data_IF_057814011684
#
_entry.id   IF_057814011684
#
_cell.length_a   1.000
_cell.length_b   1.000
_cell.length_c   1.000
_cell.angle_alpha   90.00
_cell.angle_beta   90.00
_cell.angle_gamma   90.00
#
_symmetry.space_group_name_H-M   'P 1'
#
loop_
_entity.id
_entity.type
_entity.pdbx_description
1 polymer ?
#
# COMPACT_ATOMS: atom_id res chain seq x y z
N UNK A 1 -17.93 -30.47 7.54
CA UNK A 1 -17.56 -30.37 5.54
C UNK A 1 -16.81 -31.04 5.15
N UNK A 2 -16.81 -31.49 3.90
CA UNK A 2 -16.39 -32.73 3.59
C UNK A 2 -14.53 -31.90 3.35
N UNK A 3 -13.77 -32.89 3.17
CA UNK A 3 -12.25 -32.58 2.86
C UNK A 3 -12.60 -31.89 1.36
N UNK A 4 -13.30 -32.47 0.56
CA UNK A 4 -13.00 -31.93 -1.11
C UNK A 4 -13.87 -30.85 -0.93
N UNK A 5 -15.04 -30.35 -0.13
CA UNK A 5 -15.95 -29.32 0.14
C UNK A 5 -14.75 -28.30 0.59
N UNK A 6 -14.26 -28.64 1.47
CA UNK A 6 -13.20 -27.42 2.02
C UNK A 6 -12.48 -27.33 1.09
N UNK A 7 -11.47 -28.21 0.19
CA UNK A 7 -10.52 -28.00 -0.59
C UNK A 7 -10.50 -27.17 -1.81
N UNK A 8 -12.07 -26.92 -2.32
CA UNK A 8 -12.73 -26.40 -3.18
C UNK A 8 -12.98 -24.89 -2.48
N UNK A 9 -13.36 -24.42 -1.52
CA UNK A 9 -13.28 -23.54 -0.87
C UNK A 9 -12.41 -22.27 -0.35
N UNK A 10 -11.00 -23.54 -0.10
CA UNK A 10 -9.79 -22.81 0.38
C UNK A 10 -9.41 -22.28 -0.78
N UNK A 11 -9.29 -23.36 -2.11
CA UNK A 11 -8.46 -22.86 -3.54
C UNK A 11 -9.36 -21.82 -3.99
N UNK A 12 -10.52 -21.56 -3.92
CA UNK A 12 -11.45 -20.24 -3.67
C UNK A 12 -10.95 -19.38 -3.45
N UNK A 13 -10.98 -19.30 -2.42
CA UNK A 13 -10.33 -17.84 -1.21
C UNK A 13 -8.91 -17.38 -1.46
N UNK A 14 -7.96 -19.14 -1.96
CA UNK A 14 -6.53 -18.75 -2.49
C UNK A 14 -6.68 -17.58 -3.61
N UNK A 15 -7.34 -18.17 -4.91
CA UNK A 15 -7.61 -16.91 -5.91
C UNK A 15 -8.57 -15.77 -5.55
N UNK A 16 -9.06 -15.68 -4.93
CA UNK A 16 -9.96 -14.34 -4.19
C UNK A 16 -9.11 -13.13 -3.57
N UNK A 17 -7.71 -13.79 -3.64
CA UNK A 17 -6.96 -12.99 -2.68
C UNK A 17 -5.45 -12.96 -3.94
N UNK A 18 -5.87 -13.04 -4.95
CA UNK A 18 -4.36 -13.26 -5.84
C UNK A 18 -3.23 -14.23 -5.74
N UNK A 19 -3.40 -15.58 -4.72
CA UNK A 19 -2.61 -16.36 -5.01
C UNK A 19 -3.16 -17.37 -6.26
N UNK A 20 -2.48 -17.57 -7.16
CA UNK A 20 -2.51 -18.13 -8.39
C UNK A 20 -1.30 -19.23 -8.78
N UNK A 21 -0.43 -20.07 -7.81
CA UNK A 21 -0.11 -20.30 -7.68
C UNK A 21 -0.22 -21.64 -8.26
N UNK A 22 0.34 -22.85 -9.09
CA UNK A 22 -0.32 -23.76 -9.98
C UNK A 22 -0.26 -24.56 -9.09
N UNK A 23 0.72 -24.72 -8.30
CA UNK A 23 0.84 -25.86 -6.76
C UNK A 23 0.40 -26.13 -5.86
N UNK A 24 -1.10 -24.67 -6.10
CA UNK A 24 -1.76 -24.78 -4.55
C UNK A 24 -2.51 -25.74 -4.43
N UNK A 25 -3.26 -27.01 -4.92
CA UNK A 25 -3.92 -27.82 -5.07
C UNK A 25 -2.63 -29.41 -4.26
N UNK A 26 -1.23 -28.93 -5.06
CA UNK A 26 -0.02 -30.00 -4.36
C UNK A 26 0.00 -29.72 -2.80
N UNK A 27 -0.16 -28.22 -2.69
CA UNK A 27 0.64 -27.83 -1.07
C UNK A 27 -0.96 -28.30 -0.23
N UNK A 28 -1.81 -28.18 -0.67
CA UNK A 28 -2.94 -28.12 -0.13
C UNK A 28 -2.98 -29.80 0.68
N UNK A 29 -2.52 -30.43 -0.92
CA UNK A 29 -2.36 -32.26 -0.20
C UNK A 29 -1.95 -32.55 0.26
N UNK A 30 -0.30 -31.89 0.40
CA UNK A 30 1.12 -32.14 0.72
C UNK A 30 0.23 -31.94 2.31
N UNK A 31 -0.19 -30.80 2.74
CA UNK A 31 -0.32 -30.16 3.95
C UNK A 31 -1.50 -31.42 4.94
N UNK A 32 -2.72 -31.72 4.62
CA UNK A 32 -3.61 -32.83 5.22
C UNK A 32 -2.84 -34.30 5.07
N UNK A 33 -2.12 -34.41 3.93
CA UNK A 33 -1.94 -36.21 3.88
C UNK A 33 -0.31 -36.49 5.07
N UNK A 34 0.71 -34.92 5.06
CA UNK A 34 1.94 -35.45 5.64
C UNK A 34 1.85 -35.10 6.83
N UNK A 35 0.66 -33.97 7.68
CA UNK A 35 0.23 -33.82 8.94
C UNK A 35 0.44 -32.49 9.01
N UNK A 36 1.31 -31.78 8.01
CA UNK A 36 1.68 -30.42 8.17
C UNK A 36 0.86 -29.40 9.54
N UNK A 37 1.58 -29.01 10.52
CA UNK A 37 0.66 -28.26 11.81
C UNK A 37 1.03 -26.57 11.32
N UNK A 38 1.92 -26.04 10.41
CA UNK A 38 2.12 -25.02 9.34
C UNK A 38 2.54 -24.90 8.37
N UNK A 39 1.90 -23.41 7.28
CA UNK A 39 2.84 -23.58 6.05
C UNK A 39 2.97 -21.68 6.19
N UNK A 40 3.47 -21.47 5.13
CA UNK A 40 3.32 -19.93 4.56
C UNK A 40 3.59 -19.95 3.00
N UNK A 41 2.85 -19.63 2.49
CA UNK A 41 2.87 -18.73 1.30
C UNK A 41 3.03 -17.46 1.04
N UNK A 42 4.08 -17.15 0.25
CA UNK A 42 4.92 -16.12 0.20
C UNK A 42 4.14 -15.49 -1.34
N UNK A 43 3.73 -14.27 -1.82
CA UNK A 43 4.02 -13.53 -3.04
C UNK A 43 3.96 -12.11 -2.99
N UNK A 44 5.18 -11.78 -3.99
CA UNK A 44 4.69 -10.40 -4.29
C UNK A 44 3.73 -9.52 -5.14
N UNK A 45 3.24 -8.03 -4.50
CA UNK A 45 2.33 -7.55 -5.63
C UNK A 45 2.67 -6.50 -5.65
N UNK A 46 2.81 -5.89 -6.95
CA UNK A 46 3.50 -4.49 -7.41
C UNK A 46 1.60 -3.69 -7.49
N UNK A 47 2.17 -2.86 -6.81
CA UNK A 47 0.96 -1.60 -6.53
C UNK A 47 1.50 0.05 -7.00
N UNK A 48 1.07 0.43 -7.33
CA UNK A 48 1.25 2.47 -8.00
C UNK A 48 2.26 2.85 -6.80
N UNK A 49 2.20 2.56 -5.57
CA UNK A 49 2.79 3.01 -4.06
C UNK A 49 4.13 2.13 -3.97
N UNK A 50 4.05 1.32 -4.29
CA UNK A 50 5.02 0.26 -4.58
C UNK A 50 4.98 -1.56 -4.36
N UNK A 51 5.83 -2.57 -3.94
CA UNK A 51 5.95 -3.17 -3.49
C UNK A 51 5.37 -3.96 -2.88
N UNK A 52 4.46 -4.95 -2.38
CA UNK A 52 3.75 -5.76 -1.25
C UNK A 52 3.95 -7.15 -1.21
N UNK A 53 5.08 -7.57 -0.16
CA UNK A 53 5.02 -9.57 0.33
C UNK A 53 4.29 -9.36 0.55
N UNK A 54 3.55 -10.28 0.64
CA UNK A 54 2.23 -10.96 1.33
C UNK A 54 2.51 -12.52 2.00
N UNK A 55 2.71 -12.44 3.05
CA UNK A 55 3.10 -14.08 3.77
C UNK A 55 1.69 -14.33 4.59
N UNK A 56 0.64 -15.09 3.51
CA UNK A 56 -0.18 -15.79 4.29
C UNK A 56 0.31 -17.23 4.99
N UNK A 57 -0.28 -17.35 6.32
CA UNK A 57 0.00 -18.04 7.32
C UNK A 57 -1.41 -19.22 7.68
N UNK A 58 -0.93 -20.20 7.31
CA UNK A 58 -1.65 -21.51 7.20
C UNK A 58 -1.07 -22.45 8.58
N UNK A 59 -1.90 -22.41 9.33
CA UNK A 59 -2.34 -23.93 10.29
C UNK A 59 -2.89 -25.17 10.00
N UNK A 60 -3.08 -26.12 10.83
CA UNK A 60 -3.91 -27.11 11.25
C UNK A 60 -4.96 -27.05 12.40
N UNK A 61 -6.18 -27.17 11.73
CA UNK A 61 -7.75 -27.16 12.58
C UNK A 61 -7.73 -28.62 13.20
N UNK A 62 -8.87 -28.46 14.33
CA UNK A 62 -8.71 -30.00 14.62
C UNK A 62 -8.82 -31.53 14.41
N UNK A 63 -9.12 -30.84 12.66
CA UNK A 63 -9.71 -32.28 11.63
C UNK A 63 -8.13 -32.61 11.02
N UNK A 64 -7.33 -31.36 11.75
CA UNK A 64 -6.06 -31.89 10.47
C UNK A 64 -5.98 -30.77 9.28
N UNK A 65 -7.42 -30.54 8.65
CA UNK A 65 -7.25 -29.03 7.66
C UNK A 65 -6.81 -28.36 8.09
N UNK A 66 -6.14 -27.31 6.74
CA UNK A 66 -5.26 -25.75 6.20
C UNK A 66 -6.41 -25.08 6.61
N UNK A 67 -6.16 -23.93 7.90
CA UNK A 67 -6.93 -22.24 7.73
C UNK A 67 -6.00 -21.58 8.01
N UNK A 68 -6.86 -20.16 7.43
CA UNK A 68 -5.98 -19.46 7.40
C UNK A 68 -6.17 -18.41 8.64
N UNK A 69 -4.14 -18.43 9.10
CA UNK A 69 -4.23 -18.06 10.58
C UNK A 69 -4.07 -16.00 10.33
N UNK A 70 -3.71 -16.13 9.55
CA UNK A 70 -3.40 -14.29 9.14
C UNK A 70 -2.35 -13.95 7.57
N UNK A 71 -1.98 -13.13 7.92
CA UNK A 71 -1.50 -12.32 7.17
C UNK A 71 -0.29 -11.66 7.59
N UNK A 72 0.89 -12.15 7.01
CA UNK A 72 1.94 -11.02 7.33
C UNK A 72 2.37 -9.97 5.93
N UNK A 73 2.08 -8.99 6.52
CA UNK A 73 2.55 -8.00 4.90
C UNK A 73 3.38 -6.66 5.28
N UNK A 74 4.08 -6.93 4.64
CA UNK A 74 4.79 -6.02 4.34
C UNK A 74 5.41 -4.92 2.90
N UNK A 75 5.01 -4.07 3.01
CA UNK A 75 4.98 -2.72 2.05
C UNK A 75 6.22 -2.11 1.76
N UNK A 76 6.86 -2.17 0.71
CA UNK A 76 8.05 -1.78 0.93
C UNK A 76 7.69 -0.33 -0.36
N UNK A 77 7.79 0.68 0.13
CA UNK A 77 7.52 2.50 -0.25
C UNK A 77 8.71 2.86 -1.16
N UNK A 78 9.07 2.40 -2.18
CA UNK A 78 10.02 2.70 -2.61
C UNK A 78 9.25 3.89 -4.16
N UNK A 79 8.09 3.63 -4.48
CA UNK A 79 7.63 4.98 -5.24
C UNK A 79 7.53 6.23 -4.85
N UNK A 80 7.26 7.68 -5.43
CA UNK A 80 7.90 7.48 -6.90
C UNK A 80 9.88 7.49 -6.48
N UNK A 81 10.52 7.47 -7.47
CA UNK A 81 12.07 7.42 -7.59
C UNK A 81 12.30 8.50 -8.55
N UNK A 82 12.71 9.77 -7.70
CA UNK A 82 13.21 10.37 -8.38
C UNK A 82 14.46 10.54 -9.16
N UNK A 83 14.25 10.41 -10.24
CA UNK A 83 15.49 9.68 -11.67
C UNK A 83 15.85 11.46 -11.34
N UNK A 84 17.43 11.38 -12.01
CA UNK A 84 18.56 12.11 -12.82
C UNK A 84 19.72 11.81 -12.61
N UNK A 85 20.77 12.25 -13.53
CA UNK A 85 21.92 11.70 -13.44
C UNK A 85 22.73 12.22 -12.45
N UNK A 86 23.40 11.55 -12.55
CA UNK A 86 24.78 11.30 -11.24
C UNK A 86 26.24 10.82 -11.50
N UNK A 87 27.21 11.70 -11.56
CA UNK A 87 28.50 10.91 -11.75
C UNK A 87 28.20 10.41 -13.59
N UNK A 88 27.49 10.72 -14.00
CA UNK A 88 27.65 9.93 -15.76
C UNK A 88 26.54 9.36 -15.69
N UNK A 89 25.54 8.37 -14.11
CA UNK A 89 25.08 7.32 -13.92
C UNK A 89 24.16 8.10 -14.24
N UNK A 90 23.02 7.75 -15.17
CA UNK A 90 21.61 7.94 -15.49
C UNK A 90 20.48 7.14 -14.71
N UNK A 91 20.08 7.25 -13.77
CA UNK A 91 19.03 6.79 -13.34
C UNK A 91 17.67 6.08 -13.83
N UNK A 92 17.64 6.64 -14.55
CA UNK A 92 16.19 6.15 -14.94
C UNK A 92 16.75 5.14 -16.31
N UNK A 93 17.68 5.14 -16.96
CA UNK A 93 18.24 4.60 -17.65
C UNK A 93 18.83 2.40 -16.66
N UNK A 94 19.15 3.36 -15.66
CA UNK A 94 19.99 1.62 -14.92
C UNK A 94 18.16 1.31 -14.16
N UNK A 95 17.66 1.64 -13.77
CA UNK A 95 15.74 1.17 -13.27
C UNK A 95 15.31 0.47 -14.71
N UNK A 96 15.37 1.13 -15.90
CA UNK A 96 15.10 0.56 -16.50
C UNK A 96 15.87 -0.84 -17.45
N UNK A 97 17.13 -0.88 -16.73
CA UNK A 97 18.01 -2.09 -17.03
C UNK A 97 17.88 -3.21 -15.81
N UNK A 98 17.55 -2.36 -14.40
CA UNK A 98 17.12 -3.76 -13.60
C UNK A 98 15.52 -4.52 -13.66
N UNK A 99 14.43 -3.76 -14.56
CA UNK A 99 13.37 -3.70 -14.32
C UNK A 99 13.35 -5.30 -15.42
N UNK A 100 14.13 -5.40 -16.68
CA UNK A 100 14.16 -6.50 -17.78
C UNK A 100 14.90 -7.99 -16.75
N UNK A 101 15.62 -7.59 -15.95
CA UNK A 101 16.49 -8.89 -15.46
C UNK A 101 15.97 -9.54 -14.41
N UNK A 102 16.04 -11.02 -14.86
CA UNK A 102 15.79 -12.10 -13.77
C UNK A 102 16.50 -11.47 -12.72
N UNK A 103 16.26 -11.59 -11.50
CA UNK A 103 17.23 -11.12 -10.50
C UNK A 103 17.71 -12.69 -9.50
N UNK A 104 16.18 -13.53 -10.31
CA UNK A 104 16.10 -15.06 -9.24
C UNK A 104 17.42 -16.27 -10.21
N UNK A 105 17.50 -15.66 -11.63
CA UNK A 105 18.05 -16.75 -12.74
C UNK A 105 19.33 -15.98 -13.16
N UNK A 106 19.34 -14.74 -13.45
CA UNK A 106 20.41 -13.77 -14.01
C UNK A 106 21.54 -13.15 -13.01
N UNK A 107 21.87 -14.09 -12.23
CA UNK A 107 22.88 -13.16 -11.31
C UNK A 107 23.93 -12.97 -12.19
N UNK A 108 24.61 -13.08 -13.29
CA UNK A 108 25.45 -12.86 -13.91
C UNK A 108 25.96 -11.53 -14.34
N UNK A 109 24.63 -10.46 -14.12
CA UNK A 109 24.36 -9.38 -14.61
C UNK A 109 24.24 -8.54 -13.20
N UNK A 110 24.63 -9.01 -12.23
CA UNK A 110 24.62 -8.27 -11.16
C UNK A 110 25.78 -7.45 -10.55
N UNK A 111 27.24 -7.63 -11.08
CA UNK A 111 28.90 -6.89 -10.70
C UNK A 111 28.76 -5.76 -11.44
N UNK A 112 27.61 -6.01 -12.69
CA UNK A 112 27.96 -4.56 -13.43
C UNK A 112 26.58 -3.58 -12.62
N UNK A 113 25.65 -3.84 -12.25
CA UNK A 113 24.84 -3.34 -12.38
C UNK A 113 25.39 -2.52 -10.49
N UNK A 114 25.68 -3.52 -9.69
CA UNK A 114 26.33 -3.46 -8.21
C UNK A 114 27.40 -2.31 -8.79
N UNK A 115 28.33 -2.28 -9.50
CA UNK A 115 29.33 -1.27 -9.61
C UNK A 115 28.90 0.52 -9.70
N UNK A 116 27.58 0.66 -10.46
CA UNK A 116 26.96 1.93 -10.63
C UNK A 116 25.80 2.05 -9.30
N UNK A 117 25.42 0.98 -8.65
CA UNK A 117 24.85 1.46 -7.17
C UNK A 117 25.57 1.88 -6.31
N UNK A 118 26.61 1.07 -5.70
CA UNK A 118 27.97 1.35 -5.32
C UNK A 118 28.18 3.13 -5.38
N UNK A 119 28.32 3.44 -6.92
CA UNK A 119 28.85 4.72 -7.45
C UNK A 119 27.73 5.67 -7.18
N UNK A 120 26.49 5.52 -6.90
CA UNK A 120 26.04 6.27 -6.88
C UNK A 120 25.31 6.28 -5.12
N UNK A 121 25.90 5.41 -4.46
CA UNK A 121 25.92 5.63 -2.77
C UNK A 121 27.06 6.10 -2.10
N UNK A 122 27.84 6.19 -2.89
CA UNK A 122 29.06 6.62 -2.21
C UNK A 122 29.80 8.03 -3.03
N UNK A 123 28.59 8.37 -3.94
CA UNK A 123 29.07 10.40 -4.68
C UNK A 123 28.73 11.16 -3.98
N UNK A 124 28.28 10.91 -2.38
CA UNK A 124 28.44 12.45 -1.41
C UNK A 124 26.88 12.64 -1.92
N UNK A 125 26.12 12.64 -3.09
CA UNK A 125 24.73 12.97 -3.52
C UNK A 125 23.47 12.28 -2.87
N UNK A 126 23.07 13.36 -1.92
CA UNK A 126 21.92 12.70 -0.84
C UNK A 126 21.11 11.74 -1.38
N UNK A 127 20.42 12.55 -2.83
CA UNK A 127 19.51 12.40 -3.67
C UNK A 127 20.31 10.68 -4.66
N UNK A 128 21.43 10.53 -4.68
CA UNK A 128 21.94 10.06 -6.12
C UNK A 128 21.71 8.27 -4.91
N UNK A 129 22.11 8.45 -3.45
CA UNK A 129 21.99 7.70 -2.50
C UNK A 129 20.39 7.26 -2.50
N UNK A 130 19.69 8.23 -2.00
CA UNK A 130 18.17 7.90 -1.97
C UNK A 130 17.97 6.92 -3.54
N UNK A 131 17.98 7.53 -4.47
CA UNK A 131 17.78 6.48 -5.42
C UNK A 131 18.34 5.04 -5.84
N UNK A 132 19.39 5.24 -4.99
CA UNK A 132 20.34 3.79 -5.27
C UNK A 132 19.72 2.89 -4.70
N UNK A 133 19.67 3.30 -3.15
CA UNK A 133 18.53 2.50 -1.99
C UNK A 133 17.22 1.82 -2.16
N UNK A 134 16.44 2.88 -2.81
CA UNK A 134 15.48 2.81 -3.75
C UNK A 134 15.35 1.39 -4.97
N UNK A 135 16.24 1.48 -5.40
CA UNK A 135 16.71 0.36 -6.19
C UNK A 135 16.97 -0.71 -5.95
N UNK A 136 18.07 -0.75 -5.22
CA UNK A 136 17.97 -1.89 -4.41
C UNK A 136 16.94 -2.82 -3.38
N UNK A 137 16.38 -1.89 -3.01
CA UNK A 137 15.28 -2.55 -2.65
C UNK A 137 14.33 -2.84 -3.69
N UNK A 138 13.91 -2.20 -4.41
CA UNK A 138 13.11 -2.60 -5.59
C UNK A 138 12.70 -4.04 -5.88
N UNK A 139 14.15 -3.93 -6.33
CA UNK A 139 14.51 -5.40 -7.14
C UNK A 139 15.17 -6.33 -6.56
N UNK A 140 15.87 -6.28 -6.03
CA UNK A 140 16.42 -7.41 -4.70
C UNK A 140 15.75 -7.82 -4.06
N UNK A 141 14.87 -6.78 -3.21
CA UNK A 141 14.54 -7.59 -2.20
C UNK A 141 13.85 -8.64 -2.52
N UNK A 142 13.95 -9.92 -1.74
CA UNK A 142 13.22 -10.99 -2.01
C UNK A 142 13.41 -11.90 -3.41
N UNK A 143 14.49 -11.86 -3.57
CA UNK A 143 15.35 -12.38 -5.01
C UNK A 143 16.29 -13.20 -4.36
N UNK A 144 17.24 -13.73 -5.49
CA UNK A 144 18.31 -14.49 -4.80
C UNK A 144 19.59 -13.35 -4.86
N UNK A 145 19.53 -12.22 -5.28
CA UNK A 145 20.09 -11.27 -4.79
C UNK A 145 20.10 -10.65 -3.52
N UNK A 146 19.59 -11.04 -2.77
CA UNK A 146 18.81 -10.96 -0.98
C UNK A 146 19.64 -11.57 -0.32
N UNK A 147 20.30 -13.33 -0.91
CA UNK A 147 21.21 -13.42 -0.17
C UNK A 147 22.67 -12.98 -0.40
N UNK A 148 23.09 -12.94 -1.19
CA UNK A 148 24.53 -11.94 -1.14
C UNK A 148 25.10 -10.40 -0.76
N UNK A 149 24.17 -9.80 -0.49
CA UNK A 149 23.56 -8.46 -0.17
C UNK A 149 22.89 -8.00 0.66
N UNK A 150 23.41 -7.47 1.99
CA UNK A 150 22.75 -6.77 3.07
C UNK A 150 21.60 -6.14 2.82
N UNK A 151 20.37 -5.98 2.94
CA UNK A 151 19.45 -5.35 2.63
C UNK A 151 18.57 -4.79 3.72
N UNK A 152 18.86 -5.30 5.00
CA UNK A 152 18.38 -5.13 5.52
C UNK A 152 17.90 -3.97 6.47
N UNK A 153 19.05 -3.25 6.50
CA UNK A 153 19.18 -1.79 7.20
C UNK A 153 18.64 -0.86 6.32
N UNK A 154 18.46 -1.18 4.85
CA UNK A 154 17.73 -0.41 4.08
C UNK A 154 16.35 -0.75 3.72
N UNK A 155 16.22 -2.14 3.46
CA UNK A 155 14.42 -2.50 3.73
C UNK A 155 14.03 -1.74 4.73
N UNK A 156 14.28 -1.52 5.69
CA UNK A 156 14.19 -0.93 7.02
C UNK A 156 14.09 0.34 6.79
N UNK A 157 13.97 1.36 6.12
CA UNK A 157 14.16 2.42 5.75
C UNK A 157 12.48 2.82 5.13
N UNK A 158 12.52 1.15 4.24
CA UNK A 158 11.13 1.49 3.15
C UNK A 158 9.96 0.61 3.51
N UNK A 159 10.09 -0.28 4.15
CA UNK A 159 9.22 -1.50 4.89
C UNK A 159 8.59 -0.58 5.60
N UNK A 160 6.89 -0.94 5.44
CA UNK A 160 6.06 -1.03 6.40
C UNK A 160 5.25 -2.53 6.62
N UNK A 161 5.36 -2.77 8.24
CA UNK A 161 4.78 -4.32 7.87
C UNK A 161 3.69 -4.51 8.90
N UNK A 162 2.72 -5.17 9.31
CA UNK A 162 1.46 -5.46 10.64
C UNK A 162 0.93 -6.83 9.29
N UNK A 163 0.75 -7.67 10.51
CA UNK A 163 0.07 -8.94 10.91
C UNK A 163 -1.10 -8.72 11.29
N UNK A 164 -2.10 -9.21 10.13
CA UNK A 164 -3.37 -9.23 10.40
C UNK A 164 -3.66 -10.50 10.77
N UNK A 165 -4.07 -11.03 12.06
CA UNK A 165 -4.53 -11.84 12.50
C UNK A 165 -6.20 -12.32 11.94
N UNK A 166 -6.59 -13.47 11.62
CA UNK A 166 -8.16 -13.87 10.90
C UNK A 166 -8.17 -14.66 12.38
N UNK A 167 -9.71 -14.33 13.15
CA UNK A 167 -10.49 -14.98 14.07
C UNK A 167 -11.46 -15.77 13.23
N UNK A 168 -11.73 -15.73 12.27
CA UNK A 168 -12.65 -16.76 11.21
C UNK A 168 -11.81 -17.45 10.32
N UNK A 169 -11.26 -18.48 10.53
CA UNK A 169 -10.57 -19.74 9.63
C UNK A 169 -10.66 -19.67 7.75
N UNK A 170 -12.05 -18.68 7.73
CA UNK A 170 -12.44 -17.91 5.94
C UNK A 170 -12.30 -16.63 6.11
N UNK A 171 -12.12 -16.15 7.45
CA UNK A 171 -12.13 -14.51 6.96
C UNK A 171 -11.01 -13.80 6.62
N UNK A 172 -10.92 -13.60 5.23
CA UNK A 172 -9.88 -13.37 4.75
C UNK A 172 -9.77 -12.07 3.97
N UNK A 173 -9.01 -10.95 4.37
CA UNK A 173 -8.97 -9.51 3.83
C UNK A 173 -8.15 -9.30 2.58
N UNK A 174 -9.30 -9.17 1.32
CA UNK A 174 -8.35 -8.78 -0.19
C UNK A 174 -6.98 -8.37 0.44
N UNK A 175 -6.11 -8.75 -1.22
CA UNK A 175 -4.75 -8.11 -0.61
C UNK A 175 -4.56 -6.68 -1.06
N UNK A 176 -5.54 -6.56 -1.47
CA UNK A 176 -5.88 -4.69 -2.10
C UNK A 176 -5.53 -3.64 -0.72
N UNK A 177 -6.76 -4.29 0.53
CA UNK A 177 -7.55 -3.81 1.72
C UNK A 177 -6.16 -3.97 2.37
N UNK A 178 -5.35 -4.97 2.48
CA UNK A 178 -3.88 -4.85 3.30
C UNK A 178 -2.93 -3.77 2.61
N UNK A 179 -3.11 -3.68 1.56
CA UNK A 179 -2.44 -2.39 0.78
C UNK A 179 -2.87 -1.12 1.24
N UNK A 180 -3.72 -1.08 1.18
CA UNK A 180 -4.72 0.61 1.26
C UNK A 180 -4.10 0.67 2.88
N UNK A 181 -4.32 -0.45 3.58
CA UNK A 181 -3.89 0.20 5.19
C UNK A 181 -2.77 -0.14 5.53
N UNK A 182 -1.96 -0.20 4.82
CA UNK A 182 -0.29 0.03 4.36
C UNK A 182 0.05 1.25 4.35
N UNK A 183 -0.75 1.75 3.39
CA UNK A 183 -0.50 3.18 2.67
C UNK A 183 -0.65 3.77 3.53
N UNK A 184 -1.67 3.55 4.77
CA UNK A 184 -2.15 4.64 5.45
C UNK A 184 -3.40 4.89 5.49
N UNK A 185 -4.32 4.39 4.96
CA UNK A 185 -5.34 5.03 4.43
C UNK A 185 -6.63 4.24 5.07
N UNK A 186 -7.44 4.58 5.95
CA UNK A 186 -8.66 4.02 6.11
C UNK A 186 -9.95 3.58 5.23
N UNK A 187 -10.20 2.21 5.68
CA UNK A 187 -11.31 1.55 5.16
C UNK A 187 -12.42 0.95 6.12
N UNK A 188 -13.82 1.03 5.28
CA UNK A 188 -14.93 0.64 6.09
C UNK A 188 -14.82 -0.77 6.25
N UNK A 189 -14.29 -1.84 7.21
CA UNK A 189 -14.43 -3.09 7.85
C UNK A 189 -15.75 -3.45 7.30
N UNK A 190 -15.38 -4.58 6.36
CA UNK A 190 -15.97 -5.78 6.62
C UNK A 190 -15.98 -6.48 7.81
N UNK A 191 -16.72 -6.34 9.28
CA UNK A 191 -16.17 -7.22 10.31
C UNK A 191 -16.49 -8.64 9.74
N UNK A 192 -15.54 -9.19 8.88
CA UNK A 192 -15.60 -10.30 8.33
C UNK A 192 -16.01 -11.85 9.68
N UNK A 193 -15.38 -11.31 10.88
CA UNK A 193 -15.87 -12.44 11.63
C UNK A 193 -17.52 -11.86 12.92
N UNK A 194 -17.71 -10.89 12.57
CA UNK A 194 -19.14 -10.58 12.90
C UNK A 194 -20.33 -10.78 11.98
N UNK A 195 -21.36 -11.49 12.09
CA UNK A 195 -22.03 -11.72 11.52
C UNK A 195 -23.45 -10.35 11.65
N UNK A 196 -22.85 -9.57 12.42
CA UNK A 196 -22.96 -8.18 12.25
C UNK A 196 -23.54 -7.08 11.14
N UNK A 197 -24.27 -7.30 9.91
CA UNK A 197 -24.34 -6.29 8.83
C UNK A 197 -24.46 -5.02 9.64
N UNK A 198 -24.95 -4.66 10.33
CA UNK A 198 -25.24 -3.23 10.75
C UNK A 198 -23.64 -2.46 11.83
N UNK A 199 -23.11 -3.23 11.88
CA UNK A 199 -21.60 -2.93 12.37
C UNK A 199 -20.49 -2.38 12.03
N UNK A 200 -21.30 -1.76 10.29
CA UNK A 200 -20.24 -1.03 9.41
C UNK A 200 -19.03 0.15 10.16
N UNK A 201 -17.86 -0.04 10.57
CA UNK A 201 -17.17 0.47 11.43
C UNK A 201 -16.16 0.82 10.37
N UNK A 202 -15.56 2.32 10.45
CA UNK A 202 -14.17 2.24 9.62
C UNK A 202 -13.31 1.98 10.37
N UNK A 203 -12.25 1.40 9.59
CA UNK A 203 -10.87 0.27 10.79
C UNK A 203 -9.65 0.77 9.43
N UNK A 204 -8.38 1.18 10.72
CA UNK A 204 -7.59 1.93 10.74
C UNK A 204 -5.89 1.37 11.36
N UNK A 205 -4.67 1.75 10.08
CA UNK A 205 -3.69 1.23 11.05
C UNK A 205 -3.10 2.48 11.42
N UNK A 206 -3.20 2.67 12.80
CA UNK A 206 -2.00 3.86 13.37
C UNK A 206 -1.04 3.23 14.28
N UNK A 207 0.17 3.95 13.63
CA UNK A 207 1.92 3.30 13.70
C UNK A 207 2.16 3.52 15.64
N UNK A 208 2.79 2.58 16.21
CA UNK A 208 2.57 2.15 17.23
C UNK A 208 3.94 3.13 17.85
N UNK A 209 3.46 3.69 19.18
CA UNK A 209 4.58 4.78 19.89
C UNK A 209 5.67 4.03 19.31
N UNK A 210 7.00 4.78 19.35
CA UNK A 210 8.28 3.88 19.67
C UNK A 210 8.12 3.64 21.26
N UNK A 211 8.85 2.30 21.33
CA UNK A 211 8.84 1.62 22.60
C UNK A 211 10.15 1.75 23.04
N UNK A 212 10.86 2.86 23.08
CA UNK A 212 11.89 3.64 23.73
C UNK A 212 13.04 3.77 22.54
N UNK A 213 14.57 4.16 22.40
CA UNK A 213 15.68 4.73 22.02
C UNK A 213 16.30 3.25 21.21
N UNK A 214 15.90 2.70 19.75
CA UNK A 214 16.72 2.57 18.67
C UNK A 214 15.40 1.71 17.77
N UNK A 215 14.98 2.21 16.97
CA UNK A 215 14.17 2.01 15.61
C UNK A 215 12.63 2.48 16.03
N UNK A 216 11.84 3.52 14.94
CA UNK A 216 10.71 3.37 15.01
C UNK A 216 10.06 1.95 14.64
N UNK A 217 9.54 1.18 15.92
CA UNK A 217 8.79 0.82 15.57
C UNK A 217 7.78 0.50 14.35
N UNK A 218 7.74 -0.23 13.38
CA UNK A 218 6.95 0.58 12.31
C UNK A 218 5.58 -0.27 12.29
N UNK A 219 5.45 -1.36 13.34
CA UNK A 219 4.05 -1.99 12.92
C UNK A 219 3.18 -0.75 13.52
N UNK A 220 2.18 -1.63 13.54
CA UNK A 220 0.50 -0.64 13.71
C UNK A 220 -0.28 -1.57 14.58
N UNK A 221 -1.28 -0.47 15.43
CA UNK A 221 -2.68 -0.66 15.73
C UNK A 221 -3.62 -0.91 15.13
N UNK A 222 -4.78 -1.69 15.46
CA UNK A 222 -5.88 -1.58 14.48
C UNK A 222 -6.41 -0.94 15.18
N UNK A 223 -7.28 0.07 14.61
CA UNK A 223 -8.00 1.08 15.38
C UNK A 223 -9.28 0.79 14.47
N UNK A 224 -10.46 0.66 15.24
CA UNK A 224 -12.27 0.94 14.75
C UNK A 224 -12.42 2.53 15.13
N UNK A 225 -13.50 2.89 14.17
CA UNK A 225 -13.91 3.84 14.40
C UNK A 225 -15.72 3.66 14.04
N UNK A 226 -16.89 3.30 15.21
CA UNK A 226 -17.80 2.88 15.32
C UNK A 226 -18.88 4.42 14.12
N UNK A 227 -18.33 5.27 15.18
CA UNK A 227 -18.86 6.68 15.44
C UNK A 227 -18.65 7.55 14.04
N UNK A 228 -17.88 7.13 13.02
CA UNK A 228 -17.56 7.67 11.81
C UNK A 228 -18.44 7.31 10.92
N UNK A 229 -18.68 8.36 10.22
CA UNK A 229 -19.62 8.68 8.67
C UNK A 229 -19.04 9.26 8.30
N UNK A 230 -18.45 8.45 6.80
CA UNK A 230 -18.19 8.94 5.65
C UNK A 230 -18.84 10.00 4.85
N UNK A 231 -20.19 9.79 4.56
CA UNK A 231 -20.83 10.51 3.82
C UNK A 231 -21.13 12.16 4.84
N UNK A 232 -21.03 12.16 6.34
CA UNK A 232 -21.03 13.27 6.80
C UNK A 232 -19.60 14.25 6.48
N UNK A 233 -18.50 12.96 6.51
CA UNK A 233 -17.71 13.90 6.26
C UNK A 233 -17.19 14.55 4.77
N UNK A 234 -17.76 14.12 4.17
CA UNK A 234 -17.50 14.35 2.35
C UNK A 234 -18.46 15.36 2.27
N UNK A 235 -19.81 15.70 3.22
CA UNK A 235 -20.68 16.61 2.91
C UNK A 235 -19.96 17.79 3.65
N UNK A 236 -18.81 18.19 4.34
CA UNK A 236 -18.28 19.01 4.94
C UNK A 236 -17.17 19.86 3.28
N UNK A 237 -17.51 19.47 2.10
CA UNK A 237 -16.34 20.02 1.36
C UNK A 237 -17.41 20.03 0.61
N UNK A 238 -16.90 21.05 -0.50
CA UNK A 238 -17.68 21.60 -2.10
C UNK A 238 -17.51 20.47 -2.94
N UNK A 239 -17.40 19.35 -2.91
CA UNK A 239 -17.04 18.31 -4.18
C UNK A 239 -18.55 18.11 -4.74
N UNK A 240 -17.83 18.50 -5.90
CA UNK A 240 -19.21 18.62 -6.96
C UNK A 240 -19.65 17.05 -7.36
N UNK A 241 -18.42 15.89 -6.88
CA UNK A 241 -19.30 14.07 -7.05
C UNK A 241 -20.51 14.17 -6.12
N UNK A 242 -20.94 14.85 -5.89
CA UNK A 242 -21.71 15.12 -4.40
C UNK A 242 -22.89 15.19 -4.65
N UNK A 243 -23.13 16.03 -5.76
CA UNK A 243 -24.38 16.42 -6.81
C UNK A 243 -25.09 15.40 -7.27
N UNK A 244 -24.28 14.26 -7.69
CA UNK A 244 -24.95 13.33 -8.64
C UNK A 244 -25.01 12.56 -8.23
N UNK A 245 -25.95 11.24 -8.22
CA UNK A 245 -26.35 9.75 -7.65
C UNK A 245 -24.99 8.88 -8.06
N UNK A 246 -25.14 8.58 -9.44
CA UNK A 246 -23.74 7.81 -10.18
C UNK A 246 -22.43 8.12 -9.09
N UNK A 247 -22.12 9.90 -9.45
CA UNK A 247 -20.63 9.84 -9.08
C UNK A 247 -20.50 9.74 -7.76
N UNK A 248 -21.23 10.28 -6.42
CA UNK A 248 -20.93 9.76 -5.09
C UNK A 248 -21.28 8.40 -4.61
N UNK A 249 -22.19 7.69 -5.71
CA UNK A 249 -21.83 6.36 -5.11
C UNK A 249 -20.31 5.72 -5.60
N UNK A 250 -20.07 6.35 -6.92
CA UNK A 250 -18.53 5.60 -7.02
C UNK A 250 -17.86 6.36 -6.48
N UNK A 251 -17.63 7.30 -5.70
CA UNK A 251 -16.08 8.00 -4.60
C UNK A 251 -16.84 7.49 -3.15
N UNK A 252 -18.02 7.24 -3.11
CA UNK A 252 -18.11 6.55 -1.63
C UNK A 252 -17.19 4.82 -1.67
N UNK A 253 -17.87 4.55 -3.02
CA UNK A 253 -17.33 3.23 -3.44
C UNK A 253 -15.71 2.67 -2.98
N UNK A 254 -14.90 3.65 -3.79
CA UNK A 254 -13.57 3.74 -3.77
C UNK A 254 -13.42 4.26 -2.05
N UNK A 255 -13.66 5.39 -1.82
CA UNK A 255 -12.93 5.76 -0.37
C UNK A 255 -13.47 4.41 0.91
N UNK A 256 -14.53 4.20 0.83
CA UNK A 256 -14.93 2.98 1.94
C UNK A 256 -13.90 1.79 1.28
N UNK A 257 -13.68 1.32 0.58
CA UNK A 257 -12.22 0.81 0.36
C UNK A 257 -10.64 0.73 0.66
N UNK A 258 -11.03 2.47 1.31
CA UNK A 258 -9.27 2.88 0.97
C UNK A 258 -8.90 2.90 -0.15
N UNK A 259 -9.29 3.07 -1.41
CA UNK A 259 -8.70 3.43 -2.86
C UNK A 259 -8.63 4.50 -2.99
N UNK A 260 -7.91 5.30 -3.75
CA UNK A 260 -8.22 6.77 -3.96
C UNK A 260 -9.02 7.39 -5.26
N UNK A 261 -10.11 7.99 -4.83
CA UNK A 261 -11.06 8.17 -5.93
C UNK A 261 -10.43 9.63 -6.36
N UNK A 262 -10.76 9.82 -7.43
CA UNK A 262 -11.03 10.85 -8.18
C UNK A 262 -12.04 11.76 -8.01
N UNK A 263 -12.37 13.03 -7.93
CA UNK A 263 -12.88 13.92 -7.92
C UNK A 263 -12.63 15.58 -8.55
N UNK A 264 -13.93 16.33 -8.22
CA UNK A 264 -13.72 17.84 -8.43
C UNK A 264 -13.95 18.63 -7.05
N UNK A 265 -13.62 19.24 -6.49
CA UNK A 265 -13.69 20.84 -6.03
C UNK A 265 -14.05 21.70 -6.38
N UNK A 266 -15.15 22.49 -5.81
CA UNK A 266 -15.44 24.20 -6.62
C UNK A 266 -15.00 24.50 -5.07
N UNK A 267 -14.18 25.55 -5.98
CA UNK A 267 -13.31 26.24 -4.78
C UNK A 267 -13.63 27.96 -5.69
N UNK A 268 -13.94 29.16 -5.36
CA UNK A 268 -14.70 29.96 -5.88
C UNK A 268 -14.77 30.10 -7.37
N UNK A 269 -15.89 28.95 -7.46
CA UNK A 269 -16.77 28.77 -8.79
C UNK A 269 -15.89 28.04 -9.64
N UNK A 270 -14.75 27.45 -9.47
CA UNK A 270 -13.82 27.17 -10.41
C UNK A 270 -13.72 25.52 -9.88
N UNK A 271 -13.17 24.34 -11.14
CA UNK A 271 -13.51 23.12 -10.82
C UNK A 271 -11.86 22.90 -11.06
N UNK A 272 -12.07 22.05 -9.69
CA UNK A 272 -10.46 21.28 -8.94
C UNK A 272 -10.29 20.23 -9.35
N UNK A 273 -9.69 19.38 -10.26
CA UNK A 273 -9.83 17.84 -10.49
C UNK A 273 -8.57 17.49 -9.16
N UNK A 274 -9.07 16.63 -8.76
CA UNK A 274 -8.36 16.09 -7.25
C UNK A 274 -8.41 14.78 -7.03
N UNK A 275 -7.31 13.91 -6.72
CA UNK A 275 -7.48 12.87 -6.22
C UNK A 275 -7.85 12.99 -4.55
N UNK A 276 -8.34 12.01 -4.27
CA UNK A 276 -9.09 12.00 -2.35
C UNK A 276 -9.18 10.42 -1.89
N UNK A 277 -8.49 10.95 -0.98
CA UNK A 277 -7.88 9.70 -0.09
C UNK A 277 -8.52 9.99 1.37
N UNK A 278 -9.19 8.64 2.01
CA UNK A 278 -9.46 8.71 3.61
C UNK A 278 -8.52 8.25 4.45
N UNK A 279 -7.90 9.53 5.09
CA UNK A 279 -6.48 9.27 6.07
C UNK A 279 -6.69 8.49 7.57
N UNK A 280 -5.89 7.02 7.49
CA UNK A 280 -6.15 6.61 8.46
C UNK A 280 -5.77 7.15 9.96
N UNK A 281 -5.11 7.75 9.94
CA UNK A 281 -4.59 8.26 11.54
C UNK A 281 -5.90 9.72 12.24
N UNK A 282 -6.28 10.53 11.01
CA UNK A 282 -7.50 11.34 11.24
C UNK A 282 -8.63 11.20 10.82
N UNK A 283 -9.23 9.86 9.75
CA UNK A 283 -10.23 10.00 9.16
C UNK A 283 -10.62 11.20 8.72
N UNK A 284 -9.36 11.66 7.96
CA UNK A 284 -10.20 13.10 7.49
C UNK A 284 -9.95 12.79 5.98
N UNK A 285 -10.78 13.90 5.14
CA UNK A 285 -10.19 13.33 3.68
C UNK A 285 -8.81 14.41 3.41
N UNK A 286 -8.31 14.22 2.40
CA UNK A 286 -6.97 13.92 1.91
C UNK A 286 -6.91 14.04 0.39
N UNK A 287 -6.18 15.23 -0.14
CA UNK A 287 -6.20 15.48 -1.35
C UNK A 287 -4.47 14.33 -1.74
N UNK A 288 -4.49 13.76 -2.75
CA UNK A 288 -3.18 13.09 -2.84
C UNK A 288 -2.34 13.99 -4.37
N UNK A 289 -1.54 14.03 -4.12
CA UNK A 289 -0.82 14.67 -5.06
C UNK A 289 0.07 13.33 -5.50
N UNK A 290 0.68 13.56 -6.78
CA UNK A 290 1.55 13.09 -8.21
C UNK A 290 2.50 12.06 -7.28
N UNK A 291 3.03 12.19 -6.06
CA UNK A 291 3.88 11.88 -5.41
C UNK A 291 3.12 10.41 -4.13
N UNK A 292 2.01 10.80 -4.18
CA UNK A 292 0.85 10.36 -3.28
C UNK A 292 1.20 10.73 -2.06
N UNK A 293 1.81 11.74 -1.83
CA UNK A 293 1.48 12.42 -0.10
C UNK A 293 0.06 13.25 0.05
N UNK A 294 -0.34 12.54 1.16
CA UNK A 294 -1.76 13.08 1.70
C UNK A 294 -1.62 14.60 2.25
N UNK A 295 -2.48 15.53 1.71
CA UNK A 295 -2.54 16.63 1.82
C UNK A 295 -4.01 16.99 2.71
N UNK A 296 -4.66 16.97 3.95
CA UNK A 296 -5.97 17.38 4.28
C UNK A 296 -6.32 18.73 3.06
N UNK A 297 -7.80 18.44 3.33
CA UNK A 297 -8.30 19.06 2.42
C UNK A 297 -8.50 20.99 2.60
N UNK A 298 -8.83 20.80 4.03
CA UNK A 298 -8.83 22.27 4.75
C UNK A 298 -7.91 23.25 3.90
N UNK A 299 -6.95 22.50 4.06
CA UNK A 299 -4.86 22.93 4.08
C UNK A 299 -5.24 23.24 1.82
N UNK A 300 -5.43 21.86 1.29
CA UNK A 300 -5.63 22.47 -0.17
C UNK A 300 -6.47 23.41 -0.40
N UNK A 301 -7.45 23.66 0.28
CA UNK A 301 -8.46 24.99 -0.51
C UNK A 301 -7.67 26.06 -0.04
N UNK A 302 -7.67 26.16 1.41
CA UNK A 302 -6.89 27.36 1.58
C UNK A 302 -5.54 27.91 1.29
N UNK A 303 -5.07 26.79 0.39
CA UNK A 303 -3.52 27.21 -0.49
C UNK A 303 -4.23 27.47 -1.88
N UNK A 304 -5.25 26.70 -2.56
CA UNK A 304 -5.70 27.44 -3.53
C UNK A 304 -6.07 28.91 -3.74
N UNK A 305 -7.00 29.21 -2.49
CA UNK A 305 -7.39 30.02 -2.22
C UNK A 305 -5.97 31.86 -2.38
N UNK A 306 -5.66 31.25 -1.41
CA UNK A 306 -4.25 32.06 -1.37
C UNK A 306 -3.70 32.00 -2.32
N UNK A 307 -3.23 31.19 -3.13
CA UNK A 307 -2.82 31.38 -4.55
C UNK A 307 -4.02 32.06 -5.83
N UNK A 308 -5.01 32.21 -5.38
CA UNK A 308 -5.96 33.00 -6.78
C UNK A 308 -6.14 34.36 -5.74
N UNK A 309 -6.16 34.25 -4.79
CA UNK A 309 -5.73 36.10 -4.37
C UNK A 309 -4.32 37.06 -4.94
N UNK A 310 -3.04 35.63 -4.83
CA UNK A 310 -2.30 36.49 -5.20
C UNK A 310 -2.21 36.61 -6.53
N UNK A 311 -2.77 35.54 -7.67
CA UNK A 311 -3.11 36.25 -8.60
C UNK A 311 -3.52 37.30 -9.54
N UNK A 312 -4.58 37.68 -8.46
CA UNK A 312 -5.27 38.86 -9.00
C UNK A 312 -4.95 39.74 -8.76
N UNK A 313 -4.07 39.80 -7.26
CA UNK A 313 -2.76 40.90 -6.85
C UNK A 313 -2.20 41.52 -7.99
N UNK A 314 -1.30 40.57 -8.61
CA UNK A 314 -0.33 40.53 -9.47
C UNK A 314 -1.19 41.22 -10.86
N UNK A 315 -2.20 40.82 -11.06
CA UNK A 315 -2.96 40.99 -12.41
C UNK A 315 -2.95 43.09 -12.24
N UNK A 316 -3.69 43.40 -11.12
CA UNK A 316 -4.16 44.62 -11.11
C UNK A 316 -2.90 45.29 -10.77
N UNK A 317 -1.63 45.06 -10.48
CA UNK A 317 -0.47 45.70 -9.95
C UNK A 317 0.16 45.71 -12.13
N UNK A 318 -0.07 45.26 -13.09
CA UNK A 318 0.16 45.12 -14.42
C UNK A 318 -0.43 45.95 -15.40
N UNK A 319 -2.22 45.93 -14.78
CA UNK A 319 -2.96 47.19 -15.40
C UNK A 319 -3.06 48.45 -15.19
N UNK A 320 -1.86 48.71 -14.11
CA UNK A 320 -1.82 50.19 -13.53
C UNK A 320 -1.11 50.89 -15.04
N UNK A 321 -1.40 51.38 -16.10
CA UNK A 321 -1.23 52.76 -16.50
C UNK A 321 -0.94 54.04 -15.87
#
# INVERSE_FOLDING_TARGET
MDVEQHKERFLSVMEVLGFDDPFLEQYYDLFVNEGMDNYQFAKLFDFEEGRMLCKLVLIADEHSLPYFKGVHAVLLKTHPISHGVFNGIDTLELENQMKVIDWNSQLDELPKIFGKITELKISGNKFAKDVAERLEVRYWSETAVAKHIKLNSIQDKFARFHLFDFDDPLGVLPVRYVYNLLCGRALMGLDLSRLDPLARSYFSLQPKPPLGYRSPDKSFTEVNHPEFDLKTELGKYPLKDMQSLPQSSQLMYDLTRGNIAEGTLLISGNDYPVRIALGGKTLALHVVDKRNNLTPIDRFIQKVLAWEVAHIKRKGKNNGI
#
